data_IF_657775081993
#
_entry.id   IF_657775081993
#
_cell.length_a   1.000
_cell.length_b   1.000
_cell.length_c   1.000
_cell.angle_alpha   90.00
_cell.angle_beta   90.00
_cell.angle_gamma   90.00
#
_symmetry.space_group_name_H-M   'P 1'
#
loop_
_entity.id
_entity.type
_entity.pdbx_description
1 polymer ?
#
# COMPACT_ATOMS: atom_id res chain seq x y z
N UNK A 1 23.21 -7.85 -15.58
CA UNK A 1 21.56 -7.24 -15.74
C UNK A 1 20.70 -8.77 -15.73
N UNK A 2 20.04 -8.79 -14.84
CA UNK A 2 19.08 -9.95 -14.94
C UNK A 2 17.56 -9.33 -15.18
N UNK A 3 17.25 -10.43 -15.62
CA UNK A 3 15.50 -10.20 -16.49
C UNK A 3 14.53 -11.04 -15.75
N UNK A 4 13.36 -10.83 -14.87
CA UNK A 4 12.30 -11.34 -14.72
C UNK A 4 11.38 -10.60 -14.85
N UNK A 5 10.08 -11.66 -15.62
CA UNK A 5 8.86 -11.39 -15.82
C UNK A 5 7.79 -12.01 -14.45
N UNK A 6 7.23 -10.93 -13.79
CA UNK A 6 7.03 -11.37 -12.11
C UNK A 6 5.12 -11.08 -12.73
N UNK A 7 4.19 -11.88 -11.92
CA UNK A 7 2.56 -11.24 -12.22
C UNK A 7 2.34 -11.32 -10.89
N UNK A 8 1.74 -10.58 -10.54
CA UNK A 8 0.78 -10.05 -9.72
C UNK A 8 0.09 -11.39 -8.70
N UNK A 9 -0.17 -11.58 -7.33
CA UNK A 9 -0.08 -13.15 -6.93
C UNK A 9 -1.93 -13.25 -7.30
N UNK A 10 -2.56 -12.27 -7.72
CA UNK A 10 -4.12 -12.51 -7.70
C UNK A 10 -5.04 -12.40 -6.85
N UNK A 11 -4.78 -11.24 -5.95
CA UNK A 11 -5.75 -10.90 -4.98
C UNK A 11 -6.84 -9.89 -5.68
N UNK A 12 -7.60 -9.24 -4.60
CA UNK A 12 -8.71 -8.04 -5.50
C UNK A 12 -7.78 -7.22 -6.01
N UNK A 13 -7.88 -6.37 -7.21
CA UNK A 13 -7.47 -5.54 -7.92
C UNK A 13 -6.68 -4.76 -6.72
N UNK A 14 -7.26 -3.57 -6.25
CA UNK A 14 -6.49 -2.92 -4.68
C UNK A 14 -5.10 -3.33 -4.27
N UNK A 15 -5.30 -4.33 -3.97
CA UNK A 15 -4.67 -5.47 -3.48
C UNK A 15 -3.10 -5.75 -4.01
N UNK A 16 -3.43 -6.31 -5.51
CA UNK A 16 -2.35 -6.57 -6.49
C UNK A 16 -2.15 -5.28 -6.82
N UNK A 17 -2.62 -4.26 -7.16
CA UNK A 17 -1.95 -2.47 -7.47
C UNK A 17 -0.96 -2.14 -6.46
N UNK A 18 -0.96 -2.13 -5.20
CA UNK A 18 -0.04 -2.02 -3.90
C UNK A 18 0.84 -2.78 -4.03
N UNK A 19 0.97 -4.32 -3.77
CA UNK A 19 1.77 -5.39 -4.29
C UNK A 19 2.63 -4.91 -5.59
N UNK A 20 2.23 -4.36 -6.85
CA UNK A 20 2.97 -4.13 -7.68
C UNK A 20 3.45 -2.69 -7.62
N UNK A 21 3.36 -2.00 -6.75
CA UNK A 21 3.96 -0.50 -6.41
C UNK A 21 4.77 -0.73 -5.20
N UNK A 22 4.36 -1.39 -4.45
CA UNK A 22 5.48 -1.89 -3.51
C UNK A 22 7.05 -2.79 -4.23
N UNK A 23 6.69 -3.40 -4.67
CA UNK A 23 7.79 -4.46 -5.45
C UNK A 23 8.33 -2.88 -6.64
N UNK A 24 7.76 -2.52 -7.48
CA UNK A 24 8.51 -1.46 -8.03
C UNK A 24 9.40 -0.51 -7.22
N UNK A 25 8.63 0.09 -6.41
CA UNK A 25 9.56 0.81 -5.33
C UNK A 25 10.90 -0.15 -4.49
N UNK A 26 10.56 -1.63 -4.55
CA UNK A 26 11.74 -1.50 -3.57
C UNK A 26 12.80 -1.94 -4.99
N UNK A 27 12.45 -2.26 -6.05
CA UNK A 27 13.54 -2.21 -7.12
C UNK A 27 14.31 -1.20 -7.51
N UNK A 28 13.13 -0.03 -7.33
CA UNK A 28 13.99 1.40 -7.72
C UNK A 28 15.23 1.69 -6.36
N UNK A 29 14.74 1.04 -5.21
CA UNK A 29 15.91 1.78 -3.84
C UNK A 29 16.88 0.78 -3.95
N UNK A 30 16.46 -0.66 -4.71
CA UNK A 30 17.93 -1.55 -4.53
C UNK A 30 18.98 -0.82 -5.65
N UNK A 31 18.30 -0.75 -7.27
CA UNK A 31 18.80 -0.51 -8.25
C UNK A 31 18.15 0.62 -8.71
N UNK A 32 18.66 1.90 -9.00
CA UNK A 32 18.44 3.18 -9.15
C UNK A 32 17.85 3.02 -10.82
N UNK A 33 18.68 2.49 -11.66
CA UNK A 33 19.42 2.16 -12.65
C UNK A 33 18.17 0.82 -13.59
N UNK A 34 17.03 0.43 -12.44
CA UNK A 34 16.49 -0.85 -13.31
C UNK A 34 15.37 -0.37 -14.00
N UNK A 35 15.50 -1.23 -14.90
CA UNK A 35 14.27 -0.90 -16.09
C UNK A 35 13.30 -1.66 -15.84
N UNK A 36 11.71 -0.88 -15.31
CA UNK A 36 10.68 -1.44 -14.81
C UNK A 36 9.24 -1.18 -16.02
N UNK A 37 8.79 -2.48 -16.47
CA UNK A 37 7.60 -2.03 -17.65
C UNK A 37 6.50 -2.85 -16.96
N UNK A 38 5.12 -2.05 -16.82
CA UNK A 38 4.09 -2.93 -16.19
C UNK A 38 3.13 -3.14 -17.05
N UNK A 39 2.44 -3.92 -17.23
CA UNK A 39 1.12 -4.46 -18.11
C UNK A 39 0.35 -4.51 -17.36
N UNK A 40 -1.13 -4.27 -17.76
CA UNK A 40 -2.02 -5.68 -17.42
C UNK A 40 -2.45 -6.67 -17.68
N UNK A 41 -3.12 -7.23 -17.09
CA UNK A 41 -3.40 -8.53 -17.45
C UNK A 41 -4.60 -9.40 -16.85
N UNK A 42 -5.94 -8.57 -17.57
CA UNK A 42 -6.86 -8.89 -16.92
C UNK A 42 -7.11 -7.91 -15.17
N UNK A 43 -7.24 -8.59 -14.52
CA UNK A 43 -7.46 -8.10 -13.09
C UNK A 43 -5.80 -8.41 -12.39
N UNK A 44 -4.82 -8.56 -12.60
CA UNK A 44 -3.54 -8.39 -12.17
C UNK A 44 -2.41 -7.75 -13.79
N UNK A 45 -1.60 -7.48 -12.45
CA UNK A 45 -0.02 -6.88 -13.01
C UNK A 45 1.09 -7.75 -13.63
N UNK A 46 1.59 -8.06 -14.52
CA UNK A 46 2.64 -8.41 -15.53
C UNK A 46 3.49 -7.15 -15.14
N UNK A 47 4.48 -7.66 -14.09
CA UNK A 47 5.75 -6.84 -13.98
C UNK A 47 7.16 -7.16 -14.93
N UNK A 48 7.53 -6.29 -15.58
CA UNK A 48 8.75 -6.89 -16.51
C UNK A 48 9.69 -6.20 -16.07
N UNK A 49 10.46 -6.52 -15.12
CA UNK A 49 11.86 -6.08 -14.55
C UNK A 49 13.36 -6.37 -15.35
N UNK A 50 14.36 -5.01 -15.30
CA UNK A 50 15.52 -5.38 -15.74
C UNK A 50 16.55 -4.81 -14.33
N UNK A 51 17.12 -5.53 -13.81
CA UNK A 51 17.79 -4.90 -12.40
C UNK A 51 19.35 -6.01 -12.32
N UNK A 52 20.18 -5.07 -11.64
CA UNK A 52 21.43 -5.63 -10.87
C UNK A 52 21.52 -5.60 -9.44
N UNK A 53 20.46 -5.54 -8.91
CA UNK A 53 20.21 -6.16 -7.57
C UNK A 53 19.95 -7.23 -7.34
N UNK A 54 20.31 -7.74 -6.20
CA UNK A 54 19.71 -9.03 -5.55
C UNK A 54 18.42 -9.77 -5.67
N UNK A 55 17.27 -10.24 -5.82
CA UNK A 55 16.25 -10.17 -5.33
C UNK A 55 15.63 -10.30 -3.82
N UNK A 56 16.81 -10.77 -2.96
CA UNK A 56 16.79 -11.02 -1.26
C UNK A 56 17.17 -9.23 -1.10
N UNK A 57 17.81 -8.34 -1.44
CA UNK A 57 18.25 -7.21 -1.66
C UNK A 57 16.82 -6.25 -1.76
N UNK A 58 16.30 -6.53 -2.79
CA UNK A 58 15.11 -6.14 -3.06
C UNK A 58 14.50 -6.14 -1.84
N UNK A 59 13.34 -7.33 -1.44
CA UNK A 59 12.98 -7.64 -0.30
C UNK A 59 13.18 -7.06 0.77
N UNK A 60 14.54 -7.02 1.06
CA UNK A 60 15.61 -5.79 2.57
C UNK A 60 14.98 -4.31 2.69
N UNK A 61 15.05 -3.96 1.17
CA UNK A 61 14.16 -2.68 1.25
C UNK A 61 13.26 -2.43 1.28
N UNK A 62 12.23 -3.52 1.26
CA UNK A 62 10.75 -3.32 1.27
C UNK A 62 10.85 -3.61 2.99
N UNK A 63 11.74 -4.68 3.75
CA UNK A 63 11.13 -4.52 5.08
C UNK A 63 12.00 -3.66 5.74
N UNK A 64 12.73 -3.02 5.46
CA UNK A 64 13.34 -1.83 6.16
C UNK A 64 12.85 -0.59 5.73
N UNK A 65 12.06 -0.46 5.23
CA UNK A 65 11.80 1.09 4.86
C UNK A 65 9.97 0.53 5.54
N UNK A 66 9.50 -0.75 5.95
CA UNK A 66 8.34 -0.74 7.03
C UNK A 66 9.13 -0.78 8.37
N UNK A 67 10.21 -0.72 8.96
CA UNK A 67 10.92 -0.71 9.94
C UNK A 67 11.24 0.37 10.48
N UNK A 68 11.59 1.49 9.36
CA UNK A 68 11.86 2.82 9.26
C UNK A 68 10.48 3.35 9.81
N UNK A 69 9.59 3.53 8.92
CA UNK A 69 8.50 4.07 9.19
C UNK A 69 7.88 3.56 10.64
N UNK A 70 7.56 2.20 11.08
CA UNK A 70 7.23 1.99 12.21
C UNK A 70 7.61 2.68 13.44
N UNK A 71 9.17 2.87 12.85
CA UNK A 71 9.92 3.92 14.12
C UNK A 71 10.14 5.09 14.25
N UNK A 72 10.11 5.73 13.33
CA UNK A 72 9.45 7.07 12.85
C UNK A 72 8.59 7.58 13.42
N UNK A 73 7.75 6.36 13.15
CA UNK A 73 5.85 6.73 13.86
C UNK A 73 5.74 6.68 15.71
N UNK A 74 6.24 5.96 15.99
CA UNK A 74 6.67 5.23 16.98
C UNK A 74 7.57 6.65 17.81
N UNK A 75 8.27 7.52 17.56
CA UNK A 75 9.53 8.25 18.29
C UNK A 75 8.59 9.51 17.78
N UNK A 76 8.17 9.61 16.95
CA UNK A 76 7.70 11.13 16.41
C UNK A 76 6.03 11.20 16.63
N UNK A 77 5.61 10.74 17.03
CA UNK A 77 4.00 10.08 17.02
C UNK A 77 3.04 10.94 15.84
N UNK A 78 4.03 10.90 14.75
CA UNK A 78 3.46 11.82 13.69
C UNK A 78 3.82 10.92 12.43
N UNK A 79 4.20 11.23 11.04
CA UNK A 79 4.04 10.54 9.70
C UNK A 79 2.69 9.94 9.34
N UNK A 80 3.44 9.69 7.95
CA UNK A 80 2.20 9.07 7.05
C UNK A 80 1.92 7.59 7.62
N UNK A 81 2.15 6.93 8.01
CA UNK A 81 2.29 5.44 8.81
C UNK A 81 1.01 5.98 9.71
N UNK A 82 0.98 7.02 10.49
CA UNK A 82 -0.14 6.99 11.42
C UNK A 82 -1.61 7.45 10.94
N UNK A 83 -1.12 8.09 9.82
CA UNK A 83 -2.30 8.45 8.81
C UNK A 83 -3.31 7.36 8.31
N UNK A 84 -2.20 6.48 7.61
CA UNK A 84 -2.63 4.90 6.97
C UNK A 84 -3.40 4.11 8.14
N UNK A 85 -2.88 4.10 9.31
CA UNK A 85 -3.77 3.55 10.36
C UNK A 85 -5.00 3.89 11.53
N UNK A 86 -5.94 5.60 10.71
CA UNK A 86 -6.68 5.71 10.31
C UNK A 86 -7.85 5.03 9.48
N UNK A 87 -9.28 4.40 9.86
CA UNK A 87 -9.77 4.71 11.36
C UNK A 87 -9.64 3.03 11.54
N UNK A 88 -8.69 2.68 12.04
CA UNK A 88 -8.55 1.04 12.01
C UNK A 88 -9.33 1.16 13.90
N UNK A 89 -10.66 0.66 14.16
CA UNK A 89 -11.19 0.50 15.34
C UNK A 89 -11.10 -0.72 15.97
N UNK A 90 -10.20 -1.68 16.06
CA UNK A 90 -10.50 -2.76 16.34
C UNK A 90 -8.63 -3.53 17.37
N UNK A 91 -7.83 -2.33 16.99
CA UNK A 91 -6.39 -2.76 17.70
C UNK A 91 -6.01 -1.36 17.81
N UNK A 92 -5.30 -0.71 18.65
CA UNK A 92 -4.24 0.32 18.64
C UNK A 92 -3.04 0.40 17.61
N UNK A 93 -3.37 1.58 16.75
CA UNK A 93 -1.96 1.94 16.48
C UNK A 93 -0.67 1.82 16.63
N UNK A 94 -0.04 1.52 17.81
CA UNK A 94 0.84 0.80 18.23
C UNK A 94 0.84 -0.54 18.26
N UNK A 95 -0.69 -1.51 18.26
CA UNK A 95 -0.65 -2.71 18.49
C UNK A 95 -0.05 -3.17 16.70
N UNK A 96 -0.69 -1.93 15.82
CA UNK A 96 -0.46 -2.50 14.67
C UNK A 96 0.96 -2.14 13.47
N UNK A 97 1.23 -0.97 13.99
CA UNK A 97 2.97 -0.69 14.19
C UNK A 97 3.52 -2.01 14.50
N UNK A 98 3.66 -2.45 15.39
CA UNK A 98 4.43 -3.48 16.15
C UNK A 98 3.52 -4.91 14.87
N UNK A 99 2.85 -5.44 14.58
CA UNK A 99 2.23 -6.46 13.73
C UNK A 99 2.86 -5.95 12.41
N UNK A 100 3.32 -4.78 11.83
CA UNK A 100 4.02 -4.34 10.33
C UNK A 100 5.62 -4.81 10.70
N UNK A 101 6.08 -4.23 11.84
CA UNK A 101 7.37 -5.08 12.33
C UNK A 101 7.81 -6.56 12.39
N UNK A 102 6.67 -7.39 12.78
CA UNK A 102 6.89 -8.73 12.80
C UNK A 102 6.56 -8.93 11.57
N UNK A 103 5.72 -8.56 10.47
CA UNK A 103 5.88 -8.62 8.81
C UNK A 103 6.91 -8.56 8.41
N UNK A 104 7.93 -7.47 8.27
CA UNK A 104 8.77 -7.15 7.90
C UNK A 104 10.38 -7.82 8.32
N UNK A 105 10.19 -8.53 9.63
CA UNK A 105 11.19 -9.33 10.35
C UNK A 105 10.91 -11.01 9.45
N UNK A 106 9.45 -11.17 9.85
CA UNK A 106 9.27 -12.63 9.29
C UNK A 106 9.75 -12.69 7.79
N UNK A 107 9.48 -11.60 6.65
CA UNK A 107 9.56 -11.60 5.36
C UNK A 107 11.35 -11.79 5.41
N UNK A 108 12.20 -11.75 5.81
CA UNK A 108 13.74 -11.55 5.53
C UNK A 108 14.15 -13.09 6.50
N UNK A 109 13.42 -13.42 7.54
CA UNK A 109 14.06 -14.55 8.26
C UNK A 109 13.76 -15.55 7.30
N UNK A 110 12.28 -15.56 6.53
CA UNK A 110 12.07 -16.33 5.65
C UNK A 110 12.78 -16.21 4.52
N UNK A 111 13.47 -15.27 3.81
CA UNK A 111 14.18 -15.16 2.72
C UNK A 111 13.61 -15.51 1.53
N UNK A 112 12.22 -15.21 1.73
CA UNK A 112 11.23 -15.16 0.65
C UNK A 112 11.88 -14.60 -0.51
N UNK A 113 12.21 -14.95 -1.72
CA UNK A 113 12.36 -14.20 -2.83
C UNK A 113 11.09 -13.82 -3.83
N UNK A 114 10.97 -12.35 -4.38
CA UNK A 114 9.64 -12.47 -4.85
C UNK A 114 9.48 -12.85 -6.27
N UNK A 115 10.97 -12.97 -6.73
CA UNK A 115 11.35 -13.72 -8.24
C UNK A 115 10.67 -14.87 -8.25
N UNK A 116 10.85 -15.68 -7.23
CA UNK A 116 10.09 -17.12 -6.99
C UNK A 116 9.04 -17.20 -7.23
N UNK A 117 8.78 -16.66 -5.67
CA UNK A 117 6.85 -16.12 -5.77
C UNK A 117 5.93 -15.73 -6.77
N UNK A 118 6.47 -14.69 -7.30
CA UNK A 118 5.69 -14.49 -8.34
C UNK A 118 5.82 -14.42 -9.61
N UNK A 119 6.94 -15.74 -9.96
CA UNK A 119 6.97 -16.57 -10.97
C UNK A 119 5.72 -16.80 -11.39
N UNK A 120 4.67 -17.17 -11.44
CA UNK A 120 3.43 -17.57 -11.34
C UNK A 120 2.12 -17.06 -11.08
N UNK A 121 1.03 -17.26 -11.98
CA UNK A 121 -0.03 -16.26 -11.90
C UNK A 121 -0.63 -17.19 -10.10
N UNK A 122 -0.59 -18.19 -9.73
CA UNK A 122 -1.28 -18.85 -9.11
C UNK A 122 -1.13 -19.01 -7.38
N UNK A 123 -0.07 -17.84 -7.08
CA UNK A 123 0.35 -17.34 -5.74
C UNK A 123 -0.74 -17.12 -4.86
N UNK A 124 -1.52 -16.70 -4.87
CA UNK A 124 -2.60 -16.67 -4.02
C UNK A 124 -3.20 -18.02 -3.83
N UNK A 125 -3.88 -18.39 -4.83
CA UNK A 125 -4.15 -20.26 -5.05
C UNK A 125 -3.84 -21.45 -4.36
N UNK A 126 -2.22 -20.84 -4.35
CA UNK A 126 -1.25 -22.08 -4.03
C UNK A 126 -1.06 -22.13 -2.51
N UNK A 127 -0.64 -20.67 -1.97
CA UNK A 127 -0.67 -20.04 -0.58
C UNK A 127 -1.88 -20.47 0.29
N UNK A 128 -3.14 -20.24 -0.80
CA UNK A 128 -4.66 -20.46 -0.21
C UNK A 128 -4.45 -18.74 0.97
N UNK A 129 -4.61 -17.98 0.33
CA UNK A 129 -4.39 -16.41 0.48
C UNK A 129 -6.26 -16.42 0.63
N UNK A 130 -6.67 -15.80 1.25
CA UNK A 130 -7.94 -15.08 0.94
C UNK A 130 -8.53 -14.57 2.63
N UNK A 131 -9.85 -14.67 2.94
CA UNK A 131 -10.70 -14.15 3.33
C UNK A 131 -10.83 -15.56 4.54
N UNK A 132 -10.41 -15.32 5.87
CA UNK A 132 -10.01 -16.72 6.88
C UNK A 132 -10.71 -16.24 8.27
N UNK A 133 -10.96 -16.58 9.30
CA UNK A 133 -11.33 -16.32 10.22
C UNK A 133 -9.90 -16.03 11.06
N UNK A 134 -9.06 -17.21 11.19
CA UNK A 134 -7.32 -17.02 11.72
C UNK A 134 -6.47 -17.89 11.24
N UNK A 135 -5.39 -17.92 10.67
CA UNK A 135 -4.43 -19.06 9.90
C UNK A 135 -3.05 -18.58 10.61
N UNK A 136 -2.46 -19.67 11.13
CA UNK A 136 -1.06 -19.32 11.62
C UNK A 136 -0.26 -19.32 10.58
N UNK A 137 0.82 -18.07 10.93
CA UNK A 137 1.88 -17.99 10.21
C UNK A 137 1.59 -17.20 8.77
N UNK A 138 0.30 -16.30 8.62
CA UNK A 138 -0.12 -15.17 7.74
C UNK A 138 -0.86 -14.47 8.19
N UNK A 139 -0.06 -13.23 7.94
CA UNK A 139 -0.49 -11.70 8.17
C UNK A 139 -2.37 -11.29 7.81
N UNK A 140 -2.72 -10.40 8.74
CA UNK A 140 -3.98 -9.84 8.48
C UNK A 140 -3.69 -9.02 7.49
N UNK A 141 -4.28 -8.59 6.05
CA UNK A 141 -4.28 -7.62 5.14
C UNK A 141 -5.21 -6.41 5.96
N UNK A 142 -4.39 -6.08 7.04
CA UNK A 142 -5.50 -4.55 7.32
C UNK A 142 -5.10 -3.42 6.30
N UNK A 143 -5.23 -3.70 5.33
CA UNK A 143 -5.04 -2.68 4.13
C UNK A 143 -6.53 -1.96 3.92
N UNK A 144 -6.07 -0.62 3.92
CA UNK A 144 -8.11 0.12 3.69
C UNK A 144 -8.01 0.24 2.15
N UNK A 145 -8.04 -0.82 1.33
CA UNK A 145 -7.46 -0.18 -0.31
C UNK A 145 -9.22 -1.03 -0.68
N UNK A 146 -10.44 0.41 -0.71
CA UNK A 146 -11.53 0.76 -1.12
C UNK A 146 -12.62 -0.69 -0.46
N UNK A 147 -13.72 0.02 -0.61
CA UNK A 147 -14.86 -0.40 0.55
C UNK A 147 -15.20 -1.78 0.03
N UNK A 148 -14.73 -2.56 -0.96
CA UNK A 148 -15.02 -3.49 -1.46
C UNK A 148 -14.06 -4.88 -0.82
N UNK A 149 -12.97 -4.35 -1.09
CA UNK A 149 -11.54 -5.32 -0.41
C UNK A 149 -10.73 -4.89 1.20
N UNK A 150 -11.29 -4.11 1.59
CA UNK A 150 -11.47 -3.65 3.03
C UNK A 150 -11.82 -4.80 4.00
N UNK A 151 -11.71 -5.12 5.22
CA UNK A 151 -12.13 -6.02 6.33
C UNK A 151 -13.69 -6.27 5.81
N UNK A 152 -14.68 -5.93 5.04
CA UNK A 152 -15.78 -6.21 5.18
C UNK A 152 -16.24 -6.48 3.92
N UNK A 153 -17.33 -7.39 3.04
CA UNK A 153 -18.10 -7.85 2.00
C UNK A 153 -18.80 -7.18 1.80
N UNK A 154 -19.02 -6.57 -0.23
CA UNK A 154 -20.04 -5.96 -0.55
C UNK A 154 -20.82 -6.80 -1.60
N UNK A 155 -20.72 -7.83 -0.86
CA UNK A 155 -21.29 -8.90 -2.10
C UNK A 155 -23.20 -9.09 -1.83
N UNK A 156 -23.47 -8.51 -0.48
CA UNK A 156 -24.88 -8.03 -0.05
C UNK A 156 -24.80 -7.29 0.68
N UNK A 157 -26.02 -6.78 1.42
CA UNK A 157 -26.11 -5.65 2.25
C UNK A 157 -25.90 -5.58 3.90
N UNK A 158 -25.29 -7.31 3.75
CA UNK A 158 -24.78 -8.05 4.91
C UNK A 158 -23.17 -8.04 4.86
N UNK A 159 -22.52 -7.25 5.50
CA UNK A 159 -20.94 -7.07 5.62
C UNK A 159 -20.54 -8.12 6.72
N UNK A 160 -19.87 -9.75 6.61
CA UNK A 160 -19.43 -10.13 7.40
C UNK A 160 -18.00 -9.91 7.70
N UNK A 161 -17.57 -10.15 9.27
CA UNK A 161 -16.39 -9.46 9.64
C UNK A 161 -15.22 -10.45 9.51
N UNK A 162 -14.60 -10.94 8.00
CA UNK A 162 -13.77 -12.04 8.02
C UNK A 162 -12.89 -11.34 7.16
N UNK A 163 -11.49 -11.44 8.33
CA UNK A 163 -10.13 -10.95 7.66
C UNK A 163 -9.80 -11.45 6.69
N UNK A 164 -9.06 -10.14 5.70
CA UNK A 164 -8.46 -11.07 4.73
C UNK A 164 -6.70 -11.40 5.49
N UNK A 165 -6.41 -12.67 4.98
CA UNK A 165 -5.06 -12.99 5.23
C UNK A 165 -4.31 -13.43 3.89
N UNK A 166 -2.89 -12.68 4.55
CA UNK A 166 -2.28 -12.99 3.02
C UNK A 166 -0.88 -13.71 3.26
N UNK A 167 -0.03 -13.71 2.70
CA UNK A 167 1.27 -14.16 3.31
C UNK A 167 2.58 -13.17 3.59
N UNK A 168 3.34 -12.95 4.28
CA UNK A 168 4.15 -12.59 4.90
C UNK A 168 4.42 -11.35 3.80
N UNK A 169 5.00 -11.97 2.91
CA UNK A 169 5.63 -11.08 1.36
C UNK A 169 4.99 -10.28 0.89
N UNK A 170 3.29 -10.72 0.20
CA UNK A 170 2.44 -9.94 -0.01
C UNK A 170 2.16 -8.62 0.64
N UNK A 171 1.87 -8.99 2.27
CA UNK A 171 1.80 -7.91 2.77
C UNK A 171 2.57 -7.02 3.20
N UNK A 172 4.26 -7.18 2.83
CA UNK A 172 5.17 -6.36 3.11
C UNK A 172 5.15 -5.81 2.19
N UNK A 173 4.90 -6.34 0.95
CA UNK A 173 5.03 -5.64 -0.37
C UNK A 173 3.53 -4.51 -0.62
N UNK A 174 2.98 -4.82 -0.32
CA UNK A 174 1.61 -3.76 -0.02
C UNK A 174 1.64 -2.94 0.77
N UNK A 175 2.31 -3.10 1.85
CA UNK A 175 2.16 -1.56 3.05
C UNK A 175 3.55 -1.19 2.71
N UNK A 176 4.39 -1.35 1.59
CA UNK A 176 5.41 -0.83 0.91
C UNK A 176 4.98 0.22 -0.22
N UNK A 177 3.90 -0.39 -0.77
CA UNK A 177 3.06 0.22 -1.88
C UNK A 177 2.35 1.30 -0.90
N UNK A 178 1.58 1.03 -0.21
CA UNK A 178 0.68 1.76 0.45
C UNK A 178 1.57 3.03 0.80
N UNK A 179 2.68 2.69 1.52
CA UNK A 179 3.53 4.38 2.43
C UNK A 179 3.89 4.90 0.87
N UNK A 180 4.74 3.97 -0.07
CA UNK A 180 5.73 4.76 -0.77
C UNK A 180 5.03 5.28 -2.27
N UNK A 181 3.80 4.73 -2.39
CA UNK A 181 2.87 4.96 -3.57
C UNK A 181 1.43 6.03 -3.83
N UNK A 182 0.64 5.97 -2.23
CA UNK A 182 -0.43 5.86 -2.60
C UNK A 182 -0.78 7.48 -1.46
N UNK A 183 -1.35 8.21 -1.83
CA UNK A 183 -1.78 9.71 -1.81
C UNK A 183 -2.58 9.05 -0.05
N UNK A 184 -2.30 9.73 0.95
CA UNK A 184 -2.99 9.62 1.99
C UNK A 184 -3.93 11.12 2.55
N UNK A 185 -5.34 10.99 2.68
CA UNK A 185 -5.82 12.30 3.03
C UNK A 185 -6.58 11.96 4.33
N UNK A 186 -6.13 12.23 5.86
CA UNK A 186 -7.54 11.99 6.63
C UNK A 186 -8.13 13.61 6.46
N UNK A 187 -9.33 13.55 7.17
CA UNK A 187 -10.26 14.49 7.20
C UNK A 187 -10.87 14.19 8.87
N UNK A 188 -10.31 14.93 9.66
CA UNK A 188 -10.94 14.52 11.10
C UNK A 188 -12.51 15.50 11.23
N UNK A 189 -13.47 14.61 11.31
CA UNK A 189 -15.12 15.25 11.37
C UNK A 189 -15.25 15.14 13.06
N UNK A 190 -15.86 15.81 13.30
CA UNK A 190 -16.19 16.39 15.20
C UNK A 190 -16.04 14.90 16.08
N UNK A 191 -16.26 13.57 15.26
CA UNK A 191 -16.41 12.51 16.03
C UNK A 191 -16.06 11.55 15.27
N UNK A 192 -15.30 11.13 14.64
CA UNK A 192 -14.62 10.53 13.53
C UNK A 192 -13.62 11.28 12.54
N UNK A 193 -12.75 9.95 11.91
CA UNK A 193 -11.45 10.49 11.18
C UNK A 193 -12.29 9.25 10.20
N UNK A 194 -12.07 10.03 8.65
CA UNK A 194 -12.60 9.48 7.24
C UNK A 194 -10.90 9.55 6.96
N UNK A 195 -10.68 8.53 6.34
CA UNK A 195 -9.18 8.44 5.67
C UNK A 195 -9.47 8.31 3.74
N UNK A 196 -9.04 8.78 3.21
CA UNK A 196 -8.95 8.72 1.19
C UNK A 196 -7.76 8.59 0.93
N UNK A 197 -7.90 7.55 0.01
CA UNK A 197 -6.32 6.93 -0.03
C UNK A 197 -7.07 6.71 -1.46
N UNK A 198 -5.45 7.30 -2.42
CA UNK A 198 -5.42 7.22 -4.10
C UNK A 198 -4.08 6.70 -4.50
N UNK A 199 -4.50 5.13 -4.74
CA UNK A 199 -3.27 4.96 -5.73
C UNK A 199 -3.03 5.03 -6.98
N UNK A 200 -2.14 5.44 -7.78
CA UNK A 200 -1.87 5.41 -9.12
C UNK A 200 -2.30 4.09 -9.99
N UNK A 201 -2.93 3.85 -10.64
CA UNK A 201 -2.88 2.38 -11.77
C UNK A 201 -1.44 2.11 -12.30
N UNK A 202 -0.30 1.54 -12.14
CA UNK A 202 0.97 1.69 -12.77
C UNK A 202 0.47 0.60 -13.95
N UNK A 203 -0.14 0.82 -15.19
CA UNK A 203 -1.15 0.49 -16.22
C UNK A 203 -0.08 1.41 -17.48
N UNK A 204 0.57 0.17 -17.81
CA UNK A 204 1.93 0.55 -19.26
C UNK A 204 2.64 1.75 -18.85
N UNK A 205 2.55 1.96 -17.32
CA UNK A 205 3.85 2.93 -17.02
C UNK A 205 4.95 1.96 -16.84
N UNK A 206 6.39 3.18 -17.58
CA UNK A 206 7.66 2.71 -17.60
C UNK A 206 8.44 3.23 -15.89
N UNK A 207 9.66 2.89 -16.16
CA UNK A 207 10.42 3.52 -14.52
C UNK A 207 10.30 5.17 -14.74
N UNK A 208 10.47 5.74 -15.70
CA UNK A 208 10.19 7.05 -15.27
C UNK A 208 8.65 7.34 -15.05
N UNK A 209 7.52 6.89 -15.47
CA UNK A 209 6.37 7.05 -15.17
C UNK A 209 6.32 6.41 -13.63
N UNK A 210 6.68 5.62 -13.47
CA UNK A 210 6.38 4.99 -12.03
C UNK A 210 7.06 6.16 -11.00
N UNK A 211 8.53 6.01 -11.13
CA UNK A 211 8.98 7.54 -10.06
C UNK A 211 8.35 8.26 -10.30
N UNK A 212 7.50 9.17 -11.08
CA UNK A 212 6.93 10.65 -10.89
C UNK A 212 5.48 10.13 -10.36
N UNK A 213 4.98 8.68 -10.53
CA UNK A 213 3.66 8.96 -9.52
C UNK A 213 3.87 8.27 -8.41
N UNK A 214 5.22 7.80 -8.37
CA UNK A 214 5.54 7.75 -7.00
C UNK A 214 5.93 8.87 -6.20
N UNK A 215 6.59 10.19 -6.43
CA UNK A 215 6.42 10.84 -6.00
C UNK A 215 5.71 12.13 -5.78
N UNK A 216 4.73 12.05 -6.79
CA UNK A 216 3.40 13.52 -6.91
C UNK A 216 2.29 12.25 -5.40
N UNK A 217 2.35 10.94 -5.68
CA UNK A 217 1.04 9.77 -5.19
C UNK A 217 1.86 9.80 -3.64
N UNK A 218 3.29 9.49 -3.30
CA UNK A 218 3.65 9.53 -2.35
C UNK A 218 4.15 10.42 -1.23
N UNK A 219 4.36 11.26 -2.05
CA UNK A 219 4.84 12.50 -0.87
C UNK A 219 3.53 12.89 -0.40
N UNK A 220 2.07 12.82 -0.95
CA UNK A 220 1.08 13.65 -0.39
C UNK A 220 0.33 13.03 0.99
N UNK A 221 0.53 13.36 2.02
CA UNK A 221 0.39 12.40 3.01
C UNK A 221 -0.39 13.83 3.92
N UNK A 222 -1.71 14.40 3.74
CA UNK A 222 -2.62 15.29 4.95
C UNK A 222 -3.36 14.60 5.68
N UNK A 223 -3.56 15.58 7.05
CA UNK A 223 -4.40 16.09 7.93
C UNK A 223 -5.57 16.97 7.70
N UNK A 224 -6.51 17.33 6.95
CA UNK A 224 -7.58 18.28 7.08
C UNK A 224 -8.53 18.90 7.97
N UNK A 225 -8.36 19.28 9.12
CA UNK A 225 -8.96 19.48 10.04
C UNK A 225 -9.85 20.39 9.74
N UNK A 226 -11.20 19.99 10.38
CA UNK A 226 -12.24 20.79 10.28
C UNK A 226 -12.29 22.07 11.28
N UNK A 227 -11.62 23.10 10.72
CA UNK A 227 -11.71 24.29 11.08
C UNK A 227 -12.83 25.08 10.63
N UNK A 228 -13.73 24.92 11.73
CA UNK A 228 -15.40 26.39 11.86
C UNK A 228 -14.41 27.75 10.97
N UNK A 229 -14.78 27.16 9.87
CA UNK A 229 -15.11 29.18 9.49
C UNK A 229 -16.81 29.64 9.50
N UNK A 230 -16.78 30.09 10.61
CA UNK A 230 -18.18 30.65 11.30
C UNK A 230 -19.27 31.37 10.14
N UNK A 231 -20.34 30.50 9.48
CA UNK A 231 -21.28 31.06 8.39
C UNK A 231 -20.02 31.13 7.00
N UNK A 232 -21.10 30.60 6.19
CA UNK A 232 -20.56 29.89 4.44
C UNK A 232 -19.88 29.11 4.71
N UNK A 233 -20.39 27.87 4.56
CA UNK A 233 -19.63 26.66 3.52
C UNK A 233 -19.53 26.02 4.87
N UNK A 234 -20.36 24.75 4.69
CA UNK A 234 -19.84 23.60 5.62
C UNK A 234 -18.81 22.66 5.48
N UNK A 235 -17.57 22.63 5.73
CA UNK A 235 -16.26 21.74 5.88
C UNK A 235 -16.85 20.52 5.44
N UNK A 236 -17.41 19.73 4.53
CA UNK A 236 -17.26 18.71 3.81
C UNK A 236 -16.33 17.94 3.80
N UNK A 237 -16.11 17.02 3.70
CA UNK A 237 -15.39 15.43 3.40
C UNK A 237 -15.79 15.86 1.77
N UNK A 238 -14.15 15.99 1.20
CA UNK A 238 -14.09 16.09 -0.47
C UNK A 238 -14.70 14.99 -0.52
N UNK A 239 -15.60 14.59 -1.65
CA UNK A 239 -16.60 13.93 -2.30
C UNK A 239 -15.07 12.82 -2.80
N UNK A 240 -15.55 11.54 -3.19
CA UNK A 240 -14.25 10.81 -3.72
C UNK A 240 -14.44 11.08 -4.91
N UNK A 241 -14.94 11.31 -5.71
CA UNK A 241 -14.55 11.87 -7.41
C UNK A 241 -13.72 13.46 -7.23
N UNK A 242 -13.21 14.49 -6.18
CA UNK A 242 -12.70 14.96 -6.24
C UNK A 242 -11.02 15.15 -5.51
N UNK A 243 -10.90 13.45 -5.32
CA UNK A 243 -9.88 12.87 -4.54
C UNK A 243 -8.38 13.15 -5.37
N UNK A 244 -8.85 12.50 -6.78
CA UNK A 244 -7.43 12.77 -7.69
C UNK A 244 -7.36 14.36 -7.60
N UNK A 245 -8.24 15.24 -8.08
CA UNK A 245 -7.85 16.59 -7.74
C UNK A 245 -7.02 17.17 -6.70
N UNK A 246 -7.28 17.03 -5.28
CA UNK A 246 -6.77 17.00 -4.20
C UNK A 246 -5.35 16.63 -3.91
N UNK A 247 -4.72 15.38 -5.19
CA UNK A 247 -3.54 14.87 -4.92
C UNK A 247 -3.07 15.82 -5.71
N UNK A 248 -3.43 16.09 -7.36
CA UNK A 248 -2.64 17.03 -7.95
C UNK A 248 -3.01 18.36 -7.47
N UNK A 249 -3.57 19.21 -6.66
CA UNK A 249 -3.62 20.62 -6.31
C UNK A 249 -2.37 20.59 -5.37
N UNK A 250 -1.54 19.40 -5.07
CA UNK A 250 -0.47 20.07 -4.06
C UNK A 250 0.77 20.81 -4.49
N UNK A 251 0.93 20.73 -6.02
CA UNK A 251 2.00 21.40 -6.86
C UNK A 251 1.77 23.28 -6.10
N UNK A 252 0.68 23.36 -6.45
CA UNK A 252 0.41 24.69 -6.37
C UNK A 252 0.37 25.61 -5.17
N UNK A 253 0.29 24.74 -3.88
CA UNK A 253 0.14 24.87 -2.47
C UNK A 253 1.43 24.79 -1.66
N UNK A 254 2.91 24.40 -2.33
CA UNK A 254 3.96 23.83 -1.85
C UNK A 254 5.13 25.72 -1.51
N UNK A 255 4.74 26.52 -2.47
CA UNK A 255 5.23 27.47 -2.51
C UNK A 255 4.12 28.85 -2.10
N UNK A 256 3.54 29.36 -0.83
CA UNK A 256 3.46 30.58 -0.69
C UNK A 256 4.11 31.57 -0.84
#
# INVERSE_FOLDING_TARGET
MERADLITPGHSPPLDTLIALGLSVSVLNADPEAEIRIGKEGNRYRVHVQTSADWLEVVHNASEMLRLEVEYANLTNSGKLWHVLLPQPRQTRSQQARSLRLVADTVEEQGVNPRDEYSRPDHALLRREGRFSRRKGYGVAYLQVAPWAGKYIAESYSSRPIAYVTCPLCTCLAWTGLLAATATIAVREERSVRVLYAAPDPISGGEVDLALLLTIFGEKSELLERRGYRGEGEGQCPSLLAVPLLVLASGETLYP
#
